data_IF_616735257117
#
_entry.id   IF_616735257117
#
_cell.length_a   1.000
_cell.length_b   1.000
_cell.length_c   1.000
_cell.angle_alpha   90.00
_cell.angle_beta   90.00
_cell.angle_gamma   90.00
#
_symmetry.space_group_name_H-M   'P 1'
#
loop_
_entity.id
_entity.type
_entity.pdbx_description
1 polymer ?
#
# COMPACT_ATOMS: atom_id res chain seq x y z
N UNK A 1 -17.57 -9.86 -20.28
CA UNK A 1 -15.70 -10.00 -19.67
C UNK A 1 -15.65 -9.40 -21.45
N UNK A 2 -14.63 -8.82 -21.28
CA UNK A 2 -13.96 -7.84 -22.59
C UNK A 2 -12.52 -8.78 -22.50
N UNK A 3 -11.50 -8.93 -23.76
CA UNK A 3 -10.08 -9.13 -23.41
C UNK A 3 -9.76 -8.20 -24.57
N UNK A 4 -8.33 -8.34 -24.38
CA UNK A 4 -7.61 -7.35 -24.76
C UNK A 4 -6.65 -8.01 -25.36
N UNK A 5 -5.92 -7.78 -26.84
CA UNK A 5 -4.93 -8.63 -27.14
C UNK A 5 -3.85 -7.60 -27.83
N UNK A 6 -2.63 -7.20 -27.01
CA UNK A 6 -1.30 -7.30 -27.64
C UNK A 6 -0.77 -7.89 -28.44
N UNK A 7 0.56 -7.35 -29.14
CA UNK A 7 1.92 -8.05 -29.56
C UNK A 7 2.13 -9.28 -28.77
N UNK A 8 2.31 -9.64 -28.18
CA UNK A 8 2.92 -10.39 -26.99
C UNK A 8 2.10 -10.86 -26.27
N UNK A 9 1.18 -10.56 -25.54
CA UNK A 9 -0.27 -11.31 -24.75
C UNK A 9 -1.70 -10.64 -25.32
N UNK A 10 -2.22 -11.40 -23.97
CA UNK A 10 -3.59 -10.87 -23.68
C UNK A 10 -3.97 -10.69 -22.63
N UNK A 11 -5.04 -9.93 -22.26
CA UNK A 11 -5.50 -9.71 -20.74
C UNK A 11 -7.10 -10.05 -20.84
N UNK A 12 -7.56 -10.35 -20.11
CA UNK A 12 -8.89 -10.66 -19.27
C UNK A 12 -9.21 -9.95 -18.79
N UNK A 13 -10.15 -9.08 -18.79
CA UNK A 13 -10.89 -7.81 -18.06
C UNK A 13 -12.09 -8.67 -17.38
N UNK A 14 -12.12 -8.34 -16.06
CA UNK A 14 -13.36 -9.31 -15.41
C UNK A 14 -14.52 -8.29 -15.22
N UNK A 15 -14.57 -7.31 -15.50
CA UNK A 15 -15.73 -5.88 -16.09
C UNK A 15 -16.18 -5.73 -17.65
N UNK A 16 -17.23 -5.63 -17.68
CA UNK A 16 -17.64 -5.42 -19.01
C UNK A 16 -17.78 -3.82 -19.63
N UNK A 17 -16.72 -3.19 -18.90
CA UNK A 17 -16.72 -1.88 -19.22
C UNK A 17 -15.56 -1.54 -19.08
N UNK A 18 -14.50 -0.89 -19.85
CA UNK A 18 -13.38 -0.15 -19.60
C UNK A 18 -12.92 1.46 -20.06
N UNK A 19 -12.61 2.31 -19.63
CA UNK A 19 -12.59 3.69 -19.89
C UNK A 19 -11.56 3.86 -21.25
N UNK A 20 -11.47 4.84 -22.37
CA UNK A 20 -10.01 4.76 -23.50
C UNK A 20 -9.15 4.45 -22.60
N UNK A 21 -8.41 6.03 -21.72
CA UNK A 21 -7.26 5.45 -20.74
C UNK A 21 -7.08 4.20 -20.71
N UNK A 22 -7.44 3.60 -19.82
CA UNK A 22 -7.41 2.08 -19.13
C UNK A 22 -7.07 1.33 -20.52
N UNK A 23 -8.01 1.26 -21.41
CA UNK A 23 -8.17 0.05 -22.68
C UNK A 23 -6.37 0.66 -23.33
N UNK A 24 -6.41 1.92 -23.33
CA UNK A 24 -4.65 2.04 -24.31
C UNK A 24 -3.79 1.94 -23.30
N UNK A 25 -3.34 1.95 -21.94
CA UNK A 25 -2.61 1.81 -21.05
C UNK A 25 -2.13 0.35 -21.45
N UNK A 26 -3.60 -0.77 -21.15
CA UNK A 26 -3.18 -2.01 -20.82
C UNK A 26 -2.68 -2.68 -22.52
N UNK A 27 -3.29 -1.55 -23.52
CA UNK A 27 -3.18 -2.64 -24.71
C UNK A 27 -1.99 -2.07 -24.82
N UNK A 28 -1.11 -0.94 -24.59
CA UNK A 28 0.33 -0.84 -24.38
C UNK A 28 1.48 -1.90 -23.58
N UNK A 29 0.97 -2.52 -22.67
CA UNK A 29 1.13 -3.49 -21.75
C UNK A 29 1.24 -4.15 -22.64
N UNK A 30 0.11 -5.30 -22.94
CA UNK A 30 0.31 -6.14 -23.62
C UNK A 30 0.95 -6.37 -25.00
N UNK A 31 1.35 -5.05 -25.22
CA UNK A 31 2.22 -5.05 -26.48
C UNK A 31 3.91 -4.87 -26.48
N UNK A 32 3.94 -5.24 -24.81
CA UNK A 32 5.22 -5.19 -24.36
C UNK A 32 5.59 -6.44 -24.47
N UNK A 33 6.87 -7.13 -24.84
CA UNK A 33 7.58 -8.16 -24.21
C UNK A 33 7.36 -8.67 -22.78
N UNK A 34 7.17 -7.89 -21.63
CA UNK A 34 6.40 -8.18 -20.19
C UNK A 34 5.47 -9.24 -20.38
N UNK A 35 4.55 -9.24 -21.53
CA UNK A 35 3.58 -10.01 -21.32
C UNK A 35 3.81 -11.28 -22.02
N UNK A 36 5.22 -11.42 -22.82
CA UNK A 36 5.18 -12.68 -23.49
C UNK A 36 5.09 -13.62 -22.93
N UNK A 37 4.01 -15.13 -23.19
CA UNK A 37 3.96 -16.03 -21.99
C UNK A 37 3.57 -15.91 -20.66
N UNK A 38 2.95 -15.07 -20.34
CA UNK A 38 2.09 -14.78 -19.19
C UNK A 38 0.60 -14.93 -19.03
N UNK A 39 0.42 -15.09 -18.17
CA UNK A 39 -1.49 -15.40 -18.02
C UNK A 39 -1.66 -13.61 -17.15
N UNK A 40 -2.24 -12.37 -17.66
CA UNK A 40 -2.86 -11.32 -17.88
C UNK A 40 -4.31 -11.20 -17.10
N UNK A 41 -4.49 -11.02 -15.81
CA UNK A 41 -5.97 -10.59 -15.81
C UNK A 41 -6.22 -9.45 -15.15
N UNK A 42 -7.36 -8.67 -15.28
CA UNK A 42 -7.38 -7.35 -14.82
C UNK A 42 -9.20 -7.50 -14.21
N UNK A 43 -8.87 -6.89 -12.45
CA UNK A 43 -9.68 -7.22 -12.10
C UNK A 43 -11.15 -5.38 -12.33
N UNK A 44 -12.34 -5.84 -11.95
CA UNK A 44 -13.21 -5.18 -11.96
C UNK A 44 -13.46 -3.57 -11.87
N UNK A 45 -12.53 -3.21 -10.90
CA UNK A 45 -12.34 -1.91 -10.01
C UNK A 45 -11.24 -1.31 -10.97
N UNK A 46 -10.69 -1.65 -12.33
CA UNK A 46 -9.82 -0.83 -12.70
C UNK A 46 -9.88 0.46 -13.52
N UNK A 47 -8.83 1.21 -13.30
CA UNK A 47 -8.85 2.50 -13.84
C UNK A 47 -7.39 3.45 -14.56
N UNK A 48 -7.15 3.90 -15.13
CA UNK A 48 -5.84 3.95 -15.72
C UNK A 48 -4.96 4.96 -14.12
N UNK A 49 -3.64 3.85 -14.10
CA UNK A 49 -2.77 4.89 -13.41
C UNK A 49 -1.70 5.24 -13.77
N UNK A 50 -0.79 5.98 -12.40
CA UNK A 50 0.60 6.48 -13.33
C UNK A 50 1.09 5.31 -14.61
N UNK A 51 1.80 4.37 -14.18
CA UNK A 51 2.73 3.70 -15.00
C UNK A 51 1.99 2.20 -15.70
N UNK A 52 1.18 1.52 -14.76
CA UNK A 52 0.00 0.67 -15.33
C UNK A 52 -1.64 0.62 -14.44
N UNK A 53 -2.33 0.12 -15.45
CA UNK A 53 -3.62 0.30 -14.87
C UNK A 53 -4.02 -0.49 -13.84
N UNK A 54 -4.47 0.00 -12.65
CA UNK A 54 -4.91 -0.58 -11.16
C UNK A 54 -5.59 -1.33 -11.24
N UNK A 55 -5.70 -2.40 -10.62
CA UNK A 55 -6.54 -3.73 -10.58
C UNK A 55 -5.54 -4.70 -11.60
N UNK A 56 -4.65 -4.31 -12.10
CA UNK A 56 -3.68 -5.42 -13.19
C UNK A 56 -2.88 -6.56 -12.18
N UNK A 57 -2.99 -7.97 -12.51
CA UNK A 57 -2.34 -8.95 -12.24
C UNK A 57 -1.33 -9.53 -13.32
N UNK A 58 -0.71 -10.03 -13.25
CA UNK A 58 0.06 -10.93 -14.13
C UNK A 58 1.15 -12.23 -13.48
N UNK A 59 1.45 -13.41 -14.32
CA UNK A 59 2.20 -14.10 -13.70
C UNK A 59 3.73 -13.81 -14.67
N UNK A 60 4.55 -14.47 -13.55
CA UNK A 60 6.20 -14.30 -14.27
C UNK A 60 6.14 -15.38 -15.76
N UNK A 61 6.59 -14.94 -16.36
CA UNK A 61 7.04 -16.33 -17.55
C UNK A 61 8.13 -17.21 -16.52
N UNK A 62 7.62 -18.18 -16.27
CA UNK A 62 8.38 -19.21 -15.59
C UNK A 62 9.77 -19.30 -16.50
N UNK A 63 9.88 -19.00 -18.13
CA UNK A 63 11.31 -19.84 -18.61
C UNK A 63 12.11 -18.54 -19.08
N UNK A 64 11.83 -17.24 -19.01
CA UNK A 64 12.06 -16.27 -18.93
C UNK A 64 11.42 -15.22 -18.22
N UNK A 65 11.73 -15.07 -17.44
CA UNK A 65 10.99 -14.51 -15.25
C UNK A 65 11.45 -12.92 -16.20
N UNK A 66 10.48 -11.86 -16.08
CA UNK A 66 10.84 -10.52 -16.49
C UNK A 66 10.50 -9.64 -15.29
N UNK A 67 10.94 -8.54 -15.01
CA UNK A 67 10.51 -7.88 -13.53
C UNK A 67 10.34 -6.81 -14.29
N UNK A 68 9.25 -5.93 -14.29
CA UNK A 68 8.73 -4.42 -14.24
C UNK A 68 8.54 -3.51 -13.37
N UNK A 69 9.62 -2.76 -12.66
CA UNK A 69 8.75 -1.82 -11.09
C UNK A 69 7.48 -1.21 -11.86
N UNK A 70 7.46 -0.61 -12.51
CA UNK A 70 6.80 0.32 -13.78
C UNK A 70 5.19 -0.57 -13.58
N UNK A 71 5.17 -1.89 -13.47
CA UNK A 71 3.57 -2.92 -12.82
C UNK A 71 3.47 -3.27 -11.76
N UNK A 72 4.57 -2.80 -10.78
CA UNK A 72 4.37 -2.77 -9.13
C UNK A 72 3.12 -2.07 -8.55
N UNK A 73 3.51 -1.15 -9.14
CA UNK A 73 2.87 0.44 -8.38
C UNK A 73 4.10 1.39 -7.74
N UNK A 74 3.53 2.30 -7.29
CA UNK A 74 4.44 3.59 -7.17
C UNK A 74 4.54 3.73 -5.71
N UNK A 75 3.34 3.03 -5.17
CA UNK A 75 3.42 2.71 -3.14
C UNK A 75 3.71 1.58 -3.15
N UNK A 76 4.55 0.92 -3.03
CA UNK A 76 4.88 -0.10 -2.97
C UNK A 76 4.64 -0.74 -1.37
N UNK A 77 3.80 -1.71 -1.78
CA UNK A 77 2.92 -2.46 -0.18
C UNK A 77 2.25 -1.67 0.20
N UNK A 78 1.21 -0.56 -0.76
CA UNK A 78 0.41 -0.37 -0.54
C UNK A 78 -1.00 -1.34 0.32
N UNK A 79 -1.05 -1.16 1.44
CA UNK A 79 -2.26 -2.28 1.77
C UNK A 79 -3.36 -2.31 2.89
N UNK A 80 -4.46 -3.07 3.13
CA UNK A 80 -5.48 -2.77 3.99
C UNK A 80 -4.95 -3.77 5.03
N UNK A 81 -4.84 -3.42 5.82
CA UNK A 81 -5.13 -4.68 7.50
C UNK A 81 -6.01 -3.63 8.60
N UNK A 82 -6.93 -5.58 8.46
CA UNK A 82 -8.11 -5.06 9.43
C UNK A 82 -7.85 -5.99 10.57
N UNK A 83 -8.22 -5.54 12.03
CA UNK A 83 -8.15 -6.66 13.40
C UNK A 83 -9.85 -6.06 13.95
N UNK A 84 -9.68 -7.36 14.28
CA UNK A 84 -10.92 -7.08 15.36
C UNK A 84 -10.89 -7.10 16.51
N UNK A 85 -10.93 -5.78 17.12
CA UNK A 85 -11.20 -5.27 18.41
C UNK A 85 -12.23 -5.91 19.48
N UNK A 86 -12.28 -6.54 20.49
CA UNK A 86 -13.21 -6.47 21.10
C UNK A 86 -13.84 -5.47 22.22
N UNK A 87 -14.17 -4.47 21.51
CA UNK A 87 -14.90 -3.37 22.16
C UNK A 87 -16.09 -3.43 22.61
N UNK A 88 -16.81 -2.88 23.62
CA UNK A 88 -18.17 -3.11 24.16
C UNK A 88 -19.13 -1.74 23.45
N UNK A 89 -20.00 -2.22 23.20
CA UNK A 89 -21.15 -0.87 22.31
C UNK A 89 -20.92 0.17 22.53
N UNK A 90 -20.53 0.39 24.12
CA UNK A 90 -20.55 2.23 24.58
C UNK A 90 -19.30 2.65 23.82
N UNK A 91 -18.44 1.76 22.99
CA UNK A 91 -17.57 2.97 22.08
C UNK A 91 -18.29 3.66 21.06
N UNK A 92 -19.58 3.48 20.44
CA UNK A 92 -20.20 4.06 19.87
C UNK A 92 -20.77 5.41 20.18
N UNK A 93 -20.73 5.83 21.48
CA UNK A 93 -21.05 7.31 22.01
C UNK A 93 -19.72 8.12 21.74
N UNK A 94 -20.50 9.40 21.09
CA UNK A 94 -19.48 10.09 20.98
C UNK A 94 -17.84 10.69 21.34
N UNK A 95 -18.01 11.11 22.40
CA UNK A 95 -17.04 11.06 23.64
C UNK A 95 -15.81 10.12 23.51
N UNK A 96 -16.75 8.60 23.44
CA UNK A 96 -16.15 7.25 23.44
C UNK A 96 -14.95 7.36 21.97
N UNK A 97 -15.19 7.58 20.48
CA UNK A 97 -14.80 8.14 19.60
C UNK A 97 -14.09 9.34 19.10
N UNK A 98 -14.25 10.09 19.59
CA UNK A 98 -13.62 11.47 19.69
C UNK A 98 -12.33 11.03 20.55
N UNK A 99 -12.41 10.58 21.87
CA UNK A 99 -11.20 9.77 22.62
C UNK A 99 -10.45 8.87 21.62
N UNK A 100 -10.69 7.99 21.42
CA UNK A 100 -10.12 7.12 20.59
C UNK A 100 -9.45 7.70 19.31
N UNK A 101 -9.74 8.58 18.45
CA UNK A 101 -9.41 9.57 17.46
C UNK A 101 -8.46 10.26 17.67
N UNK A 102 -8.80 11.19 19.05
CA UNK A 102 -7.46 11.62 19.80
C UNK A 102 -6.25 11.02 19.95
N UNK A 103 -6.75 9.60 20.89
CA UNK A 103 -5.35 8.80 20.96
C UNK A 103 -4.80 7.92 19.75
N UNK A 104 -5.52 7.68 18.71
CA UNK A 104 -4.98 7.49 18.05
C UNK A 104 -3.81 8.74 16.99
N UNK A 105 -4.57 10.43 17.13
CA UNK A 105 -3.50 10.68 16.38
C UNK A 105 -2.15 11.36 17.40
N UNK A 106 -2.32 11.50 18.56
CA UNK A 106 -1.77 11.51 19.28
C UNK A 106 -0.26 10.73 19.17
N UNK A 107 -0.52 9.46 18.29
CA UNK A 107 0.14 8.40 18.56
C UNK A 107 1.21 7.86 16.61
N UNK A 108 0.05 8.12 16.03
CA UNK A 108 -0.04 8.27 14.12
C UNK A 108 0.25 9.18 13.73
N UNK A 109 1.33 9.74 13.16
CA UNK A 109 1.16 10.94 12.14
C UNK A 109 0.01 10.61 11.04
N UNK A 110 -0.53 11.89 10.29
CA UNK A 110 -0.98 11.79 9.26
C UNK A 110 0.19 11.97 7.65
N UNK A 111 0.21 13.26 8.07
CA UNK A 111 1.23 13.28 6.74
C UNK A 111 2.76 13.37 7.20
N UNK A 112 3.08 13.51 8.55
CA UNK A 112 4.51 13.51 8.48
C UNK A 112 4.36 12.53 10.16
N UNK A 113 5.28 11.51 10.76
CA UNK A 113 5.03 10.91 11.86
C UNK A 113 6.07 11.23 12.83
N UNK A 114 5.99 10.76 14.08
CA UNK A 114 6.77 11.15 15.04
C UNK A 114 8.23 10.39 15.04
N UNK A 115 8.38 9.54 14.12
CA UNK A 115 9.37 8.46 14.53
C UNK A 115 10.47 9.22 14.81
N UNK A 116 11.51 10.11 13.60
CA UNK A 116 12.49 11.01 13.69
C UNK A 116 12.91 11.79 15.22
N UNK A 117 11.54 12.13 16.05
CA UNK A 117 11.95 12.69 17.19
C UNK A 117 11.97 11.74 18.53
N UNK A 118 10.98 10.33 18.47
CA UNK A 118 10.71 9.47 19.28
C UNK A 118 11.24 8.06 19.34
N UNK A 119 11.78 7.89 18.10
CA UNK A 119 11.58 6.22 17.28
C UNK A 119 10.86 5.22 18.23
N UNK A 120 10.69 4.11 17.90
CA UNK A 120 9.82 3.19 18.62
C UNK A 120 10.24 3.13 20.56
N UNK A 121 8.90 3.50 20.84
CA UNK A 121 9.22 2.58 22.23
C UNK A 121 9.46 1.49 22.69
N UNK A 122 9.78 1.43 23.89
CA UNK A 122 10.35 0.05 24.23
C UNK A 122 8.47 -1.03 23.97
N UNK A 123 7.26 -0.55 24.37
CA UNK A 123 6.38 -0.85 24.57
C UNK A 123 5.96 -1.44 22.77
N UNK A 124 6.45 -0.35 21.78
CA UNK A 124 6.51 -0.56 20.12
C UNK A 124 7.23 -2.00 20.11
N UNK A 125 8.02 -1.35 20.41
CA UNK A 125 9.21 -2.77 20.25
C UNK A 125 8.46 -4.39 20.74
N UNK A 126 8.20 -4.19 21.87
CA UNK A 126 7.36 -5.44 22.28
C UNK A 126 6.34 -6.12 22.05
N UNK A 127 5.81 -5.01 20.65
CA UNK A 127 4.58 -5.45 19.99
C UNK A 127 4.64 -6.17 18.69
N UNK A 128 6.57 -5.77 18.36
CA UNK A 128 6.86 -6.49 16.74
C UNK A 128 7.57 -7.92 17.01
N UNK A 129 7.72 -8.70 15.98
CA UNK A 129 8.06 -9.73 15.91
C UNK A 129 9.37 -9.62 15.91
N UNK A 130 10.69 -10.35 16.11
CA UNK A 130 11.88 -10.53 16.06
C UNK A 130 12.39 -10.39 14.56
N UNK A 131 11.77 -10.34 13.61
CA UNK A 131 11.95 -10.52 12.29
C UNK A 131 11.45 -8.95 11.98
N UNK A 132 10.29 -8.64 12.31
CA UNK A 132 9.67 -7.22 12.05
C UNK A 132 11.08 -6.25 12.74
N UNK A 133 11.72 -5.91 13.78
CA UNK A 133 12.66 -5.47 14.15
C UNK A 133 13.51 -5.34 14.07
N UNK A 134 14.26 -6.71 13.41
CA UNK A 134 15.26 -6.64 12.23
C UNK A 134 15.23 -5.93 10.95
N UNK A 135 14.17 -6.20 10.27
CA UNK A 135 13.43 -4.94 9.15
C UNK A 135 13.29 -4.14 9.25
N UNK A 136 12.99 -3.75 10.19
CA UNK A 136 12.97 -2.04 10.60
C UNK A 136 14.42 -1.13 11.17
N UNK A 137 15.35 -2.30 11.89
CA UNK A 137 16.52 -1.98 12.32
C UNK A 137 17.37 -1.54 11.37
N UNK A 138 17.21 -2.59 10.05
CA UNK A 138 17.97 -2.63 8.71
C UNK A 138 17.46 -1.81 7.74
N UNK A 139 16.43 -1.43 7.87
CA UNK A 139 15.95 0.07 7.12
C UNK A 139 16.18 1.62 7.39
N UNK A 140 15.87 1.37 8.89
CA UNK A 140 16.40 2.35 9.75
C UNK A 140 18.40 2.68 9.41
N UNK A 141 18.82 1.17 9.72
CA UNK A 141 20.13 2.03 9.48
C UNK A 141 20.52 2.36 7.35
N UNK A 142 20.04 1.63 6.47
CA UNK A 142 19.93 2.04 5.04
C UNK A 142 19.56 3.86 5.11
N UNK A 143 18.58 4.12 5.40
CA UNK A 143 18.35 5.37 5.69
C UNK A 143 19.01 6.23 6.45
N UNK A 144 19.39 5.95 7.43
CA UNK A 144 20.59 6.97 8.22
C UNK A 144 22.20 6.61 7.84
N UNK A 145 22.51 5.96 6.70
CA UNK A 145 23.64 5.84 6.30
C UNK A 145 24.00 6.65 4.65
N UNK A 146 24.47 7.67 4.81
CA UNK A 146 25.17 7.62 3.79
C UNK A 146 25.58 9.93 4.00
N UNK A 147 26.39 9.86 3.95
CA UNK A 147 26.69 11.51 4.30
C UNK A 147 27.01 11.88 2.53
N UNK A 148 26.79 11.43 1.47
CA UNK A 148 26.28 11.76 0.32
C UNK A 148 25.31 12.40 -0.11
N UNK A 149 24.87 12.97 -1.51
CA UNK A 149 24.14 13.82 -1.66
C UNK A 149 22.60 13.83 -2.31
N UNK A 150 22.33 11.78 -1.67
CA UNK A 150 21.43 11.48 -1.57
C UNK A 150 20.69 11.45 -0.04
N UNK A 151 21.48 12.33 0.73
CA UNK A 151 21.40 12.50 2.31
C UNK A 151 20.15 13.15 2.49
N UNK A 152 19.88 14.30 1.51
CA UNK A 152 19.01 15.51 1.54
C UNK A 152 17.63 14.74 1.19
N UNK A 153 17.64 13.26 0.43
CA UNK A 153 16.68 12.78 0.20
C UNK A 153 15.90 11.49 1.15
N UNK A 154 16.95 11.56 2.07
CA UNK A 154 17.07 10.01 3.01
C UNK A 154 16.00 10.44 4.23
N UNK A 155 16.13 11.82 4.85
CA UNK A 155 15.98 12.44 6.08
C UNK A 155 14.31 12.70 5.71
N UNK A 156 13.42 13.25 4.81
CA UNK A 156 12.19 13.37 4.80
C UNK A 156 11.81 11.90 4.73
N UNK A 157 11.85 10.43 4.04
CA UNK A 157 11.51 9.66 4.46
C UNK A 157 11.30 9.10 5.68
N UNK A 158 12.20 8.95 6.62
CA UNK A 158 12.43 8.82 7.86
C UNK A 158 11.17 9.48 8.88
N UNK A 159 11.59 10.69 8.54
CA UNK A 159 10.11 11.83 8.93
C UNK A 159 8.56 11.12 8.85
N UNK A 160 8.44 9.96 8.09
CA UNK A 160 6.81 9.65 7.36
C UNK A 160 6.90 8.27 7.84
N UNK A 161 7.82 8.26 8.73
CA UNK A 161 7.98 6.51 9.13
C UNK A 161 6.94 6.66 10.57
N UNK A 162 5.61 6.07 11.02
CA UNK A 162 4.95 6.17 12.18
C UNK A 162 3.63 7.29 11.15
N UNK A 163 3.56 7.44 10.13
CA UNK A 163 2.56 7.91 9.85
C UNK A 163 1.40 7.25 8.87
N UNK A 164 0.11 7.50 8.44
CA UNK A 164 -1.04 6.75 7.63
C UNK A 164 -0.95 7.41 6.14
N UNK A 165 -0.12 8.57 6.07
CA UNK A 165 0.02 9.43 4.74
C UNK A 165 -1.20 10.11 4.36
N UNK A 166 -1.19 10.31 3.39
CA UNK A 166 -2.51 11.65 2.33
C UNK A 166 -2.88 10.04 0.73
N UNK A 167 -4.05 10.77 0.54
CA UNK A 167 -4.23 10.14 -0.76
C UNK A 167 -5.57 9.42 0.01
N UNK A 168 -5.70 8.08 -0.37
CA UNK A 168 -6.78 7.17 -0.01
C UNK A 168 -6.43 6.40 1.14
N UNK A 169 -5.47 7.08 1.43
CA UNK A 169 -4.77 6.25 3.23
C UNK A 169 -5.38 6.88 4.27
N UNK A 170 -6.37 6.17 5.60
CA UNK A 170 -6.85 6.14 6.65
C UNK A 170 -6.76 5.16 7.26
N UNK A 171 -7.69 5.57 8.71
CA UNK A 171 -7.70 4.43 9.68
C UNK A 171 -9.00 4.75 10.00
N UNK A 172 -9.70 3.73 9.91
CA UNK A 172 -11.13 3.83 10.30
C UNK A 172 -11.43 2.95 11.23
N UNK A 173 -12.94 2.96 11.86
CA UNK A 173 -13.29 2.03 12.62
C UNK A 173 -14.81 1.43 11.94
N UNK A 174 -14.62 0.08 11.52
CA UNK A 174 -16.41 0.04 10.84
C UNK A 174 -16.85 -0.78 12.43
N UNK A 175 -18.10 -1.63 11.46
CA UNK A 175 -19.11 -2.24 12.29
C UNK A 175 -19.40 -3.14 11.40
N UNK A 176 -19.27 -4.33 12.00
CA UNK A 176 -19.69 -5.53 10.99
C UNK A 176 -21.02 -5.97 11.14
N UNK A 177 -22.11 -6.60 10.40
CA UNK A 177 -23.29 -7.44 10.60
C UNK A 177 -23.22 -8.28 11.75
N UNK A 178 -22.75 -8.98 12.33
CA UNK A 178 -22.25 -9.01 13.69
C UNK A 178 -22.38 -8.34 14.92
N UNK A 179 -21.81 -7.05 14.44
CA UNK A 179 -21.71 -6.04 15.62
C UNK A 179 -20.42 -6.35 16.06
N UNK A 180 -19.80 -7.10 15.51
CA UNK A 180 -17.94 -6.46 15.84
C UNK A 180 -17.42 -5.24 15.40
N UNK A 181 -16.39 -5.04 16.08
CA UNK A 181 -15.62 -3.87 15.56
C UNK A 181 -14.52 -3.78 15.01
N UNK A 182 -13.99 -3.42 13.79
CA UNK A 182 -13.15 -3.52 13.03
C UNK A 182 -11.89 -2.19 12.84
N UNK A 183 -11.09 -2.48 13.54
CA UNK A 183 -9.72 -1.08 12.98
C UNK A 183 -8.94 -2.01 11.68
N UNK A 184 -9.70 -0.48 10.85
CA UNK A 184 -9.03 -0.97 9.09
C UNK A 184 -7.82 0.04 9.11
N UNK A 185 -6.85 -0.06 8.65
CA UNK A 185 -5.49 0.25 8.51
C UNK A 185 -5.24 0.61 6.88
N UNK A 186 -5.14 1.56 6.32
CA UNK A 186 -5.11 1.38 4.88
C UNK A 186 -3.67 2.80 4.71
N UNK A 187 -2.23 2.10 4.75
CA UNK A 187 -1.22 2.76 4.43
C UNK A 187 -0.44 2.38 3.38
N UNK A 188 0.79 2.12 2.89
CA UNK A 188 2.13 2.29 2.37
C UNK A 188 3.69 2.18 2.62
N UNK A 189 4.16 2.38 1.43
CA UNK A 189 5.95 2.48 2.08
C UNK A 189 5.83 4.09 2.22
N UNK A 190 5.00 4.81 1.80
CA UNK A 190 5.45 6.46 1.41
C UNK A 190 6.09 6.62 1.07
N UNK A 191 6.73 7.75 1.18
CA UNK A 191 8.07 7.92 -0.34
C UNK A 191 9.25 6.93 -0.37
N UNK A 192 9.26 5.46 0.15
CA UNK A 192 10.25 4.95 0.10
C UNK A 192 10.43 4.26 -1.15
N UNK A 193 8.99 4.15 -1.51
CA UNK A 193 8.86 2.97 -2.68
C UNK A 193 9.00 3.86 -3.72
#
# INVERSE_FOLDING_TARGET
>A
MLEITGKYGTARIMTDFIDKNSWSQLYKTMSAGISEGTHVVVMPDCHSGANCVIGFTQTLNRSNPRLCPNLIGVDIGCNITSICLPLDPVIEKEDRLRNLDAFIRSRIGINTGTYVEQGLSAQEKALLSRDDLRIFEEMEKMLRLDGGPRHQMKRPILKQLKSVGSGNHFIELGKDSKGLYWLTIHSGSRNLG
#
